data_IF_695448841061
#
_entry.id   IF_695448841061
#
_cell.length_a   1.000
_cell.length_b   1.000
_cell.length_c   1.000
_cell.angle_alpha   90.00
_cell.angle_beta   90.00
_cell.angle_gamma   90.00
#
_symmetry.space_group_name_H-M   'P 1'
#
loop_
_entity.id
_entity.type
_entity.pdbx_description
1 polymer ?
#
# COMPACT_ATOMS: atom_id res chain seq x y z
N UNK A 1 11.14 -12.66 -21.37
CA UNK A 1 12.10 -11.59 -21.24
C UNK A 1 11.60 -11.35 -19.92
N UNK A 2 12.87 -11.12 -19.41
CA UNK A 2 13.42 -10.51 -17.71
C UNK A 2 13.49 -9.23 -17.69
N UNK A 3 12.70 -8.54 -16.91
CA UNK A 3 12.76 -7.29 -15.82
C UNK A 3 13.82 -7.23 -14.68
N UNK A 4 15.03 -6.32 -15.28
CA UNK A 4 15.92 -6.13 -13.91
C UNK A 4 15.49 -4.55 -13.35
N UNK A 5 14.93 -5.07 -12.18
CA UNK A 5 14.83 -3.59 -11.81
C UNK A 5 15.41 -3.31 -10.22
N UNK A 6 15.89 -1.97 -10.39
CA UNK A 6 16.30 -1.33 -9.14
C UNK A 6 15.90 -0.74 -8.17
N UNK A 7 15.78 -0.90 -6.98
CA UNK A 7 15.26 -0.45 -5.79
C UNK A 7 15.61 -0.09 -4.75
N UNK A 8 15.15 1.51 -4.07
CA UNK A 8 15.91 1.38 -2.43
C UNK A 8 14.77 1.89 -1.69
N UNK A 9 14.82 1.61 -0.85
CA UNK A 9 14.07 1.67 0.62
C UNK A 9 14.55 2.59 1.61
N UNK A 10 14.41 3.81 1.51
CA UNK A 10 14.90 5.02 2.37
C UNK A 10 13.75 5.59 3.30
N UNK A 11 14.40 5.55 4.81
CA UNK A 11 13.95 6.05 5.55
C UNK A 11 14.59 7.16 6.07
N UNK A 12 12.60 8.17 6.39
CA UNK A 12 13.44 9.45 6.82
C UNK A 12 12.05 9.17 8.33
N UNK A 13 12.32 9.91 9.44
CA UNK A 13 11.18 9.32 10.43
C UNK A 13 10.51 8.49 10.32
N UNK A 14 9.15 8.27 10.89
CA UNK A 14 8.35 7.62 10.47
C UNK A 14 7.74 7.29 8.67
N UNK A 15 8.56 7.88 7.93
CA UNK A 15 7.89 7.55 6.22
C UNK A 15 9.43 6.56 6.04
N UNK A 16 8.90 5.47 5.02
CA UNK A 16 9.94 4.54 4.51
C UNK A 16 9.32 4.70 3.00
N UNK A 17 10.15 5.51 1.90
CA UNK A 17 10.04 4.98 0.42
C UNK A 17 10.38 4.01 0.17
N UNK A 18 10.05 3.31 -0.50
CA UNK A 18 10.23 2.42 -2.00
C UNK A 18 10.44 3.01 -2.89
N UNK A 19 11.26 3.34 -3.71
CA UNK A 19 11.47 4.11 -5.25
C UNK A 19 12.46 3.26 -6.09
N UNK A 20 11.68 2.54 -7.34
CA UNK A 20 11.99 1.79 -7.98
C UNK A 20 12.24 2.29 -9.13
N UNK A 21 12.83 1.76 -10.16
CA UNK A 21 13.76 2.19 -11.33
C UNK A 21 14.38 1.70 -12.17
N UNK A 22 14.44 1.60 -13.43
CA UNK A 22 14.85 1.10 -14.92
C UNK A 22 15.37 2.17 -15.28
N UNK A 23 16.72 1.26 -16.01
CA UNK A 23 17.87 2.04 -16.63
C UNK A 23 18.02 3.41 -16.41
N UNK A 24 17.99 3.74 -14.93
CA UNK A 24 17.60 5.60 -14.85
C UNK A 24 16.73 6.14 -14.49
N UNK A 25 15.61 5.81 -14.94
CA UNK A 25 13.99 6.09 -14.87
C UNK A 25 12.73 5.38 -14.01
N UNK A 26 12.64 6.49 -13.07
CA UNK A 26 11.54 6.23 -11.75
C UNK A 26 10.12 5.07 -12.64
N UNK A 27 10.04 4.01 -12.47
CA UNK A 27 8.88 3.35 -12.54
C UNK A 27 7.94 3.17 -11.65
N UNK A 28 8.90 3.60 -10.14
CA UNK A 28 7.55 3.61 -9.21
C UNK A 28 7.70 3.94 -7.74
N UNK A 29 7.10 4.80 -6.97
CA UNK A 29 6.89 5.23 -5.61
C UNK A 29 5.91 4.88 -4.75
N UNK A 30 6.59 3.90 -3.93
CA UNK A 30 5.65 3.94 -2.55
C UNK A 30 5.98 4.34 -1.18
N UNK A 31 5.24 5.04 -0.41
CA UNK A 31 5.17 5.79 0.86
C UNK A 31 4.53 4.98 1.78
N UNK A 32 4.91 4.83 2.90
CA UNK A 32 4.54 3.53 3.97
C UNK A 32 4.91 4.46 5.08
N UNK A 33 4.18 4.71 5.96
CA UNK A 33 3.98 5.38 7.05
C UNK A 33 4.12 3.89 7.95
N UNK A 34 4.95 4.20 9.18
CA UNK A 34 5.65 3.05 9.95
C UNK A 34 5.74 3.40 11.43
N UNK A 35 4.78 2.96 12.34
CA UNK A 35 4.29 3.19 13.98
C UNK A 35 4.76 1.69 14.52
N UNK A 36 6.09 1.92 14.60
CA UNK A 36 6.70 0.59 15.47
C UNK A 36 5.88 0.38 16.67
N UNK A 37 5.16 0.74 17.09
CA UNK A 37 4.70 0.84 18.92
C UNK A 37 2.86 1.39 17.66
N UNK A 38 1.85 0.72 17.82
CA UNK A 38 1.77 -0.89 18.34
C UNK A 38 1.82 -1.84 17.08
N UNK A 39 2.93 -1.64 16.25
CA UNK A 39 2.96 -2.58 15.05
C UNK A 39 2.36 -2.65 14.05
N UNK A 40 2.29 -1.25 13.27
CA UNK A 40 1.05 -0.75 12.16
C UNK A 40 1.90 -0.15 11.20
N UNK A 41 1.48 -1.01 10.16
CA UNK A 41 1.72 0.35 8.62
C UNK A 41 0.90 0.64 8.03
N UNK A 42 1.08 2.22 7.65
CA UNK A 42 0.40 2.55 6.70
C UNK A 42 0.71 2.82 5.28
N UNK A 43 0.17 2.39 4.52
CA UNK A 43 0.42 2.43 2.91
C UNK A 43 0.02 3.58 2.42
N UNK A 44 0.17 4.90 2.58
CA UNK A 44 0.24 6.38 2.65
C UNK A 44 0.45 6.47 0.72
N UNK A 45 0.95 6.53 0.43
CA UNK A 45 0.66 6.44 -1.61
C UNK A 45 1.72 5.12 -2.32
N UNK A 46 1.01 5.42 -3.24
CA UNK A 46 1.77 4.13 -4.31
C UNK A 46 1.85 5.13 -5.81
N UNK A 47 2.88 4.86 -6.44
CA UNK A 47 2.68 5.94 -8.06
C UNK A 47 3.29 5.16 -8.91
N UNK A 48 2.99 4.81 -9.98
CA UNK A 48 2.99 4.14 -10.83
C UNK A 48 3.44 4.93 -12.55
N UNK A 49 4.72 5.10 -13.22
CA UNK A 49 4.58 5.34 -14.47
C UNK A 49 5.04 4.21 -15.49
N UNK A 50 4.89 3.03 -14.96
CA UNK A 50 5.67 1.67 -15.74
C UNK A 50 4.87 1.41 -16.62
N UNK A 51 5.25 1.75 -17.77
CA UNK A 51 4.44 1.37 -19.19
C UNK A 51 4.06 -0.20 -19.10
N UNK A 52 4.69 -1.35 -18.98
CA UNK A 52 4.03 -2.35 -18.67
C UNK A 52 3.69 -2.86 -17.67
N UNK A 53 2.01 -3.42 -18.23
CA UNK A 53 1.24 -4.16 -17.09
C UNK A 53 1.62 -4.83 -16.28
N UNK A 54 1.35 -4.19 -14.96
CA UNK A 54 1.92 -5.55 -13.37
C UNK A 54 2.97 -5.54 -13.67
N UNK A 55 4.04 -4.73 -13.95
CA UNK A 55 5.30 -4.69 -13.42
C UNK A 55 5.56 -4.20 -12.29
N UNK A 56 4.79 -2.74 -12.08
CA UNK A 56 4.69 -2.07 -10.27
C UNK A 56 4.24 -2.83 -9.63
N UNK A 57 3.08 -3.55 -9.80
CA UNK A 57 2.83 -4.36 -8.81
C UNK A 57 3.56 -5.29 -8.41
N UNK A 58 3.66 -5.89 -9.30
CA UNK A 58 4.86 -7.40 -9.01
C UNK A 58 6.12 -6.91 -8.31
N UNK A 59 6.80 -5.73 -8.33
CA UNK A 59 8.19 -5.07 -8.08
C UNK A 59 7.48 -4.53 -6.91
N UNK A 60 6.36 -4.07 -6.53
CA UNK A 60 5.92 -3.70 -5.04
C UNK A 60 6.09 -5.28 -3.97
N UNK A 61 5.22 -5.76 -4.29
CA UNK A 61 5.11 -7.21 -4.04
C UNK A 61 6.01 -7.74 -3.50
N UNK A 62 7.15 -8.46 -4.21
CA UNK A 62 8.51 -8.45 -3.72
C UNK A 62 8.91 -8.02 -3.25
N UNK A 63 9.12 -6.14 -3.13
CA UNK A 63 9.79 -5.11 -1.83
C UNK A 63 8.82 -5.21 -0.67
N UNK A 64 7.48 -4.97 -1.08
CA UNK A 64 6.93 -5.50 0.71
C UNK A 64 7.46 -6.88 1.23
N UNK A 65 7.28 -8.31 0.40
CA UNK A 65 7.57 -9.41 1.18
C UNK A 65 9.27 -9.22 1.78
N UNK A 66 10.22 -8.47 0.86
CA UNK A 66 11.59 -8.33 1.37
C UNK A 66 11.77 -7.83 2.45
N UNK A 67 10.27 -6.49 2.51
CA UNK A 67 10.70 -5.41 3.72
C UNK A 67 10.24 -6.47 5.43
N UNK A 68 8.67 -7.42 4.76
CA UNK A 68 8.14 -7.63 5.79
C UNK A 68 8.62 -9.07 6.53
N UNK A 69 10.06 -9.44 6.56
CA UNK A 69 10.81 -10.93 6.54
C UNK A 69 10.75 -11.45 8.26
N UNK A 70 10.28 -10.64 9.18
CA UNK A 70 10.73 -10.94 10.26
C UNK A 70 9.04 -11.81 10.65
N UNK A 71 9.15 -12.34 11.59
CA UNK A 71 8.13 -13.45 12.13
C UNK A 71 6.99 -12.20 12.92
N UNK A 72 7.26 -11.26 13.40
CA UNK A 72 6.63 -10.17 13.96
C UNK A 72 5.93 -9.37 13.12
N UNK A 73 4.97 -10.06 12.20
CA UNK A 73 4.61 -8.79 10.73
C UNK A 73 3.72 -7.88 11.30
N UNK A 74 3.81 -6.70 10.66
CA UNK A 74 2.69 -5.20 11.50
C UNK A 74 1.50 -5.67 10.43
N UNK A 75 0.00 -4.91 11.51
CA UNK A 75 -1.02 -4.97 10.95
C UNK A 75 -0.91 -3.87 9.66
N UNK A 76 -1.56 -4.25 8.81
CA UNK A 76 -1.33 -3.50 7.52
C UNK A 76 -2.82 -2.26 7.49
N UNK A 77 -2.85 -1.06 7.26
CA UNK A 77 -3.93 -0.08 6.67
C UNK A 77 -3.79 0.75 5.58
N UNK A 78 -4.77 0.64 5.11
CA UNK A 78 -4.42 1.30 3.37
C UNK A 78 -6.11 1.88 3.29
N UNK A 79 -5.72 4.09 2.93
CA UNK A 79 -7.53 4.44 2.92
C UNK A 79 -7.06 4.75 0.83
N UNK A 80 -7.93 3.36 0.66
CA UNK A 80 -7.91 3.72 -0.66
C UNK A 80 -8.79 4.46 -1.86
N UNK A 81 -8.06 5.62 -2.30
CA UNK A 81 -8.99 6.58 -2.65
C UNK A 81 -8.03 7.12 -4.44
N UNK A 82 -8.00 7.24 -5.68
CA UNK A 82 -7.70 7.50 -6.29
C UNK A 82 -7.32 9.80 -5.78
N UNK A 83 -5.99 9.63 -6.10
CA UNK A 83 -5.01 10.79 -5.58
C UNK A 83 -4.22 10.96 -6.96
N UNK A 84 -3.81 12.49 -7.25
CA UNK A 84 -2.97 12.79 -8.03
C UNK A 84 -1.23 12.31 -7.58
N UNK A 85 -0.61 12.52 -8.71
CA UNK A 85 0.67 12.13 -8.62
C UNK A 85 1.33 12.89 -8.45
N UNK A 86 2.73 12.97 -6.99
CA UNK A 86 3.31 14.07 -6.44
C UNK A 86 4.80 13.76 -6.86
N UNK A 87 5.17 12.65 -6.74
CA UNK A 87 6.85 12.11 -6.77
C UNK A 87 7.03 11.56 -8.19
N UNK A 88 6.28 11.12 -9.38
CA UNK A 88 6.42 10.66 -10.57
C UNK A 88 5.00 10.81 -11.47
N UNK A 89 5.74 11.92 -12.57
CA UNK A 89 4.69 12.06 -13.41
C UNK A 89 3.97 10.87 -14.25
N UNK A 90 2.85 10.92 -14.29
CA UNK A 90 2.12 9.82 -15.15
C UNK A 90 1.06 9.85 -16.05
N UNK A 91 1.08 9.72 -17.24
CA UNK A 91 0.20 9.86 -18.21
C UNK A 91 -1.44 9.27 -17.84
N UNK A 92 -1.27 8.14 -16.68
CA UNK A 92 -2.00 7.19 -16.80
C UNK A 92 -3.24 7.82 -16.33
N UNK A 93 -5.06 7.67 -17.00
CA UNK A 93 -5.74 8.16 -16.23
C UNK A 93 -5.95 7.55 -14.73
N UNK A 94 -6.49 8.24 -13.76
CA UNK A 94 -6.37 7.69 -12.50
C UNK A 94 -7.55 6.79 -12.15
N UNK A 95 -7.33 5.67 -11.81
CA UNK A 95 -7.84 4.34 -11.42
C UNK A 95 -9.00 4.45 -10.71
N UNK A 96 -10.58 4.35 -11.20
CA UNK A 96 -11.85 4.16 -10.54
C UNK A 96 -11.68 3.53 -9.04
N UNK A 97 -12.24 4.23 -7.63
CA UNK A 97 -11.82 3.54 -6.43
C UNK A 97 -12.56 1.93 -6.50
N UNK A 98 -13.49 1.35 -7.04
CA UNK A 98 -13.63 0.07 -7.05
C UNK A 98 -12.02 -1.07 -7.17
N UNK A 99 -11.83 -0.28 -8.31
CA UNK A 99 -10.55 -1.18 -9.31
C UNK A 99 -9.36 -1.05 -8.09
N UNK A 100 -9.23 0.32 -7.57
CA UNK A 100 -7.86 0.55 -6.60
C UNK A 100 -8.73 -0.18 -5.17
N UNK A 101 -9.49 -0.31 -4.31
CA UNK A 101 -9.55 -1.18 -3.77
C UNK A 101 -9.24 -2.80 -4.05
N UNK A 102 -9.56 -3.52 -4.65
CA UNK A 102 -9.59 -5.05 -5.87
C UNK A 102 -8.18 -5.05 -5.82
N UNK A 103 -6.96 -3.88 -6.41
CA UNK A 103 -5.58 -4.02 -6.60
C UNK A 103 -4.80 -4.43 -4.72
N UNK A 104 -5.46 -3.02 -4.35
CA UNK A 104 -4.64 -3.33 -3.07
C UNK A 104 -4.68 -4.58 -2.32
N UNK A 105 -5.84 -4.84 -1.68
CA UNK A 105 -6.61 -6.05 -1.63
C UNK A 105 -5.89 -7.35 -1.88
N UNK A 106 -5.70 -7.73 -3.48
CA UNK A 106 -4.85 -8.18 -4.33
C UNK A 106 -3.62 -8.59 -3.77
N UNK A 107 -2.43 -7.53 -4.15
CA UNK A 107 -1.25 -6.84 -3.16
C UNK A 107 -1.26 -7.55 -2.02
N UNK A 108 -2.19 -7.22 -0.87
CA UNK A 108 -1.85 -7.64 0.57
C UNK A 108 -2.26 -8.91 0.52
N UNK A 109 -2.98 -9.65 -0.21
CA UNK A 109 -2.97 -11.25 -0.13
C UNK A 109 -1.80 -12.17 -0.73
N UNK A 110 -1.63 -11.51 -1.73
CA UNK A 110 -0.58 -12.05 -2.29
C UNK A 110 0.73 -11.72 -1.79
N UNK A 111 0.97 -10.97 -0.42
CA UNK A 111 2.21 -11.09 0.39
C UNK A 111 1.80 -12.00 1.70
N UNK A 112 0.96 -12.69 1.77
CA UNK A 112 0.09 -13.50 2.88
C UNK A 112 -0.52 -12.83 3.96
N UNK A 113 -1.70 -11.43 3.13
CA UNK A 113 -2.26 -11.27 4.67
C UNK A 113 -3.83 -11.30 4.16
N UNK A 114 -4.39 -11.30 5.18
CA UNK A 114 -5.95 -11.45 5.26
C UNK A 114 -6.26 -9.90 5.35
N UNK A 115 -7.52 -9.83 4.72
CA UNK A 115 -8.05 -8.27 4.49
C UNK A 115 -9.46 -8.60 4.46
N UNK A 116 -9.63 -6.78 5.25
CA UNK A 116 -11.54 -6.49 5.84
C UNK A 116 -11.48 -5.26 5.20
N UNK A 117 -12.32 -5.44 4.26
CA UNK A 117 -12.47 -3.83 3.70
C UNK A 117 -14.04 -3.53 4.41
N UNK A 118 -13.41 -2.31 4.87
CA UNK A 118 -14.66 -1.60 4.87
C UNK A 118 -15.03 -0.14 4.26
N UNK A 119 -16.32 -0.55 3.77
CA UNK A 119 -16.64 0.99 2.80
C UNK A 119 -17.83 1.64 3.49
N UNK A 120 -18.57 2.51 2.62
CA UNK A 120 -19.42 3.89 3.55
C UNK A 120 -20.64 2.77 4.02
N UNK A 121 -20.96 1.84 4.00
CA UNK A 121 -21.67 1.07 4.24
C UNK A 121 -21.91 0.49 5.47
N UNK A 122 -20.48 -0.04 6.24
CA UNK A 122 -20.22 -0.62 7.28
C UNK A 122 -19.90 0.34 7.90
N UNK A 123 -19.81 1.11 7.46
CA UNK A 123 -19.25 2.76 8.14
C UNK A 123 -20.43 3.28 9.04
N UNK A 124 -21.39 3.20 8.09
CA UNK A 124 -22.89 3.90 8.84
C UNK A 124 -23.67 2.85 9.55
N UNK A 125 -23.40 1.52 9.69
CA UNK A 125 -24.23 0.21 10.17
C UNK A 125 -23.32 0.17 11.42
N UNK A 126 -22.61 0.93 12.52
CA UNK A 126 -21.85 0.72 13.55
C UNK A 126 -21.18 -0.33 13.03
N UNK A 127 -20.92 -0.92 12.57
CA UNK A 127 -19.97 -2.54 12.04
C UNK A 127 -18.41 -2.44 12.22
N UNK A 128 -18.06 -0.80 11.94
CA UNK A 128 -17.11 -0.36 12.22
C UNK A 128 -16.18 -0.42 13.18
N UNK A 129 -16.76 -0.34 14.27
CA UNK A 129 -16.52 -0.71 15.53
C UNK A 129 -16.11 -2.41 16.18
N UNK A 130 -16.69 -3.39 15.08
CA UNK A 130 -16.43 -4.06 15.37
C UNK A 130 -15.51 -4.59 14.25
N UNK A 131 -15.58 -4.50 13.08
CA UNK A 131 -14.16 -4.37 12.22
C UNK A 131 -13.21 -4.09 12.93
N UNK A 132 -12.55 -2.89 13.36
CA UNK A 132 -11.54 -2.33 14.18
C UNK A 132 -11.04 -2.87 15.55
N UNK A 133 -12.22 -3.32 16.49
CA UNK A 133 -11.84 -4.32 17.50
C UNK A 133 -11.12 -5.41 17.01
N UNK A 134 -11.10 -5.79 15.68
CA UNK A 134 -10.30 -7.28 15.34
C UNK A 134 -8.63 -6.45 14.79
N UNK A 135 -8.66 -5.27 15.34
CA UNK A 135 -7.23 -4.28 14.62
C UNK A 135 -6.90 -3.62 15.51
N UNK A 136 -6.62 -4.37 17.01
CA UNK A 136 -5.78 -3.85 17.88
C UNK A 136 -4.77 -2.70 17.87
N UNK A 137 -3.57 -2.51 16.89
CA UNK A 137 -3.11 -1.72 16.36
C UNK A 137 -3.65 -0.38 15.30
N UNK A 138 -3.89 -1.61 14.56
CA UNK A 138 -4.57 -0.01 13.83
C UNK A 138 -5.98 1.33 14.99
N UNK A 139 -6.08 0.08 15.47
CA UNK A 139 -7.33 1.01 16.33
C UNK A 139 -6.36 2.30 17.42
N UNK A 140 -6.01 1.54 17.64
CA UNK A 140 -4.91 2.79 18.39
C UNK A 140 -4.32 4.03 17.53
N UNK A 141 -3.79 3.55 16.37
CA UNK A 141 -2.99 4.89 15.58
C UNK A 141 -4.47 5.51 14.65
N UNK A 142 -5.34 4.72 14.74
CA UNK A 142 -6.58 5.92 13.98
C UNK A 142 -6.95 7.45 14.71
N UNK A 143 -6.76 8.39 13.43
CA UNK A 143 -6.77 9.78 14.15
C UNK A 143 -5.34 10.21 14.61
N UNK A 144 -4.38 9.32 14.35
CA UNK A 144 -2.93 10.06 14.92
C UNK A 144 -1.85 9.83 13.73
N UNK A 145 -2.33 9.29 12.64
CA UNK A 145 -2.01 8.73 11.05
C UNK A 145 -1.52 9.97 10.12
N UNK A 146 -0.33 10.49 10.11
CA UNK A 146 0.52 11.69 9.51
C UNK A 146 -0.57 11.81 8.20
N UNK A 147 -0.92 12.79 8.35
CA UNK A 147 -1.65 13.18 6.81
C UNK A 147 -2.35 11.78 5.93
N UNK A 148 -3.04 11.05 6.90
CA UNK A 148 -4.06 10.44 6.98
C UNK A 148 -5.54 11.06 6.53
N UNK A 149 -6.91 10.60 6.00
CA UNK A 149 -7.80 11.82 5.78
C UNK A 149 -8.83 11.31 7.22
N UNK A 150 -8.60 10.42 7.67
CA UNK A 150 -9.45 9.99 8.73
C UNK A 150 -8.91 11.22 10.20
N UNK A 151 -7.41 11.07 10.06
CA UNK A 151 -6.44 12.02 10.92
C UNK A 151 -6.49 13.46 10.90
N UNK A 152 -6.79 13.42 9.24
CA UNK A 152 -6.94 15.61 9.36
C UNK A 152 -8.45 15.64 9.72
N UNK A 153 -9.42 15.04 9.25
CA UNK A 153 -10.69 15.02 9.64
C UNK A 153 -11.19 15.37 11.35
N UNK A 154 -10.35 14.25 12.24
CA UNK A 154 -10.25 14.56 13.61
C UNK A 154 -9.08 16.03 13.89
N UNK A 155 -8.87 16.19 13.12
CA UNK A 155 -7.95 17.34 13.63
C UNK A 155 -8.71 18.69 12.97
N UNK A 156 -9.58 18.79 12.21
CA UNK A 156 -10.36 19.87 11.73
C UNK A 156 -11.95 19.37 12.68
N UNK A 157 -11.95 18.78 13.29
CA UNK A 157 -13.13 18.72 14.08
C UNK A 157 -12.99 17.83 15.36
N UNK A 158 -11.88 18.23 16.51
CA UNK A 158 -11.56 17.47 17.39
C UNK A 158 -12.40 17.22 18.40
N UNK A 159 -13.71 18.20 18.42
CA UNK A 159 -14.92 17.70 19.54
C UNK A 159 -15.56 16.16 19.39
N UNK A 160 -15.24 15.66 17.73
CA UNK A 160 -16.12 14.74 17.55
C UNK A 160 -15.40 13.53 17.74
N UNK A 161 -15.83 12.73 17.98
CA UNK A 161 -15.65 11.12 18.06
C UNK A 161 -15.19 10.48 16.71
N UNK A 162 -14.76 9.46 17.23
CA UNK A 162 -13.74 8.58 15.59
C UNK A 162 -15.07 8.09 14.82
N UNK A 163 -16.24 7.91 15.87
CA UNK A 163 -17.58 7.00 14.91
C UNK A 163 -18.03 8.46 13.83
N UNK A 164 -18.53 9.59 14.78
CA UNK A 164 -19.12 10.46 14.24
C UNK A 164 -18.13 11.19 12.89
N UNK A 165 -16.62 11.17 12.94
CA UNK A 165 -16.15 11.25 11.85
C UNK A 165 -16.10 10.46 10.57
N UNK A 166 -16.34 9.03 11.45
CA UNK A 166 -16.14 8.32 10.11
C UNK A 166 -18.02 8.38 9.25
N UNK A 167 -18.81 8.48 9.86
CA UNK A 167 -20.18 8.95 9.51
C UNK A 167 -20.16 10.25 8.71
N UNK A 168 -19.35 11.42 8.81
CA UNK A 168 -18.65 12.72 8.11
C UNK A 168 -17.99 12.07 6.96
N UNK A 169 -16.93 11.36 7.00
CA UNK A 169 -16.22 10.99 5.90
C UNK A 169 -16.99 9.93 4.78
N UNK A 170 -18.43 9.25 5.49
CA UNK A 170 -19.11 8.47 4.62
C UNK A 170 -19.53 8.90 3.93
N UNK A 171 -20.02 10.15 4.34
CA UNK A 171 -21.41 11.40 3.66
C UNK A 171 -20.67 12.00 3.01
N UNK A 172 -19.16 12.47 3.51
CA UNK A 172 -18.20 13.17 2.00
C UNK A 172 -18.07 12.54 0.87
N UNK A 173 -17.12 13.26 -0.05
CA UNK A 173 -16.88 13.11 -1.18
C UNK A 173 -15.39 12.15 -1.37
N UNK A 174 -15.08 11.96 0.02
CA UNK A 174 -14.03 11.21 0.26
C UNK A 174 -13.31 9.87 0.67
N UNK A 175 -14.67 9.37 1.36
CA UNK A 175 -15.12 7.66 1.52
C UNK A 175 -16.21 7.56 0.82
N UNK A 176 -16.88 7.96 -0.21
CA UNK A 176 -17.76 7.89 -1.42
C UNK A 176 -17.00 7.12 -2.10
N UNK A 177 -15.81 8.07 -2.62
CA UNK A 177 -14.50 7.68 -3.81
C UNK A 177 -13.30 6.74 -3.30
N UNK A 178 -13.64 6.50 -1.75
CA UNK A 178 -12.76 5.45 -1.49
C UNK A 178 -13.41 4.05 -0.56
N UNK A 179 -12.57 3.69 -0.19
CA UNK A 179 -12.56 2.50 0.88
C UNK A 179 -11.32 2.30 1.72
N UNK A 180 -11.84 1.74 3.32
CA UNK A 180 -10.68 1.26 4.27
C UNK A 180 -10.71 0.14 3.97
N UNK A 181 -9.28 -0.26 4.00
CA UNK A 181 -8.56 -1.69 3.98
C UNK A 181 -7.84 -1.69 5.09
N UNK A 182 -8.07 -2.85 6.30
CA UNK A 182 -7.72 -3.07 7.09
C UNK A 182 -6.66 -4.44 6.92
N UNK A 183 -5.84 -4.87 7.47
CA UNK A 183 -4.97 -6.23 7.12
C UNK A 183 -4.27 -6.38 7.88
N UNK A 184 -4.04 -8.17 8.72
CA UNK A 184 -3.21 -8.86 9.26
C UNK A 184 -2.79 -10.15 9.01
N UNK A 185 -1.31 -10.13 9.23
CA UNK A 185 -0.63 -11.34 8.97
C UNK A 185 -1.63 -12.60 8.74
N UNK A 186 -1.48 -13.11 7.56
CA UNK A 186 -2.94 -14.89 7.29
C UNK A 186 -1.85 -16.01 8.15
N UNK A 187 -2.89 -16.63 9.36
CA UNK A 187 -2.27 -17.36 9.97
C UNK A 187 -2.23 -18.67 8.80
N UNK A 188 -1.25 -18.75 8.12
CA UNK A 188 -0.38 -19.99 7.38
C UNK A 188 -0.08 -21.12 8.86
N UNK A 189 0.06 -21.91 8.42
CA UNK A 189 0.44 -22.81 9.08
C UNK A 189 2.32 -23.43 8.84
N UNK A 190 3.29 -22.43 9.96
CA UNK A 190 4.64 -22.26 9.56
C UNK A 190 5.05 -23.05 9.90
N UNK A 191 5.68 -24.36 8.75
CA UNK A 191 7.45 -24.55 9.23
C UNK A 191 7.77 -23.91 8.54
N UNK A 192 8.33 -23.22 9.33
CA UNK A 192 9.82 -22.59 9.54
C UNK A 192 10.05 -22.83 11.25
N UNK A 193 10.55 -24.33 11.43
CA UNK A 193 11.56 -23.87 12.70
C UNK A 193 12.71 -23.31 12.50
N UNK A 194 12.81 -22.18 13.06
CA UNK A 194 14.33 -21.34 13.18
C UNK A 194 14.79 -21.77 14.32
N UNK A 195 16.25 -22.70 14.06
CA UNK A 195 16.48 -23.17 15.14
C UNK A 195 17.57 -21.30 15.85
N UNK A 196 16.84 -21.39 16.96
CA UNK A 196 17.58 -20.15 17.20
C UNK A 196 18.46 -21.21 18.32
N UNK A 197 19.87 -20.41 17.77
CA UNK A 197 21.57 -20.94 18.33
C UNK A 197 21.02 -20.48 19.73
N UNK A 198 21.36 -20.72 20.65
CA UNK A 198 20.92 -19.86 22.22
C UNK A 198 22.73 -18.94 22.06
N UNK A 199 21.77 -17.43 22.12
CA UNK A 199 23.05 -16.22 22.13
C UNK A 199 22.97 -16.39 24.07
N UNK A 200 24.09 -16.11 24.44
CA UNK A 200 24.53 -16.15 26.01
C UNK A 200 23.87 -14.80 26.23
N UNK A 201 23.53 -14.68 27.21
CA UNK A 201 22.84 -13.43 27.90
C UNK A 201 24.24 -12.41 28.25
N UNK A 202 24.25 -11.53 27.06
CA UNK A 202 24.70 -10.15 27.88
C UNK A 202 23.89 -8.79 28.10
N UNK A 203 23.82 -8.69 29.28
CA UNK A 203 22.92 -7.04 28.97
C UNK A 203 21.79 -6.30 28.64
N UNK A 204 20.93 -5.95 29.39
CA UNK A 204 20.13 -5.33 29.10
C UNK A 204 20.02 -4.10 28.97
N UNK A 205 20.72 -3.62 27.71
CA UNK A 205 21.00 -1.89 27.32
C UNK A 205 19.39 -1.73 26.83
N UNK A 206 18.39 -0.85 27.51
CA UNK A 206 17.34 -0.40 27.18
C UNK A 206 17.40 -0.23 25.35
N UNK A 207 16.61 -1.00 24.75
CA UNK A 207 16.91 -0.90 23.51
C UNK A 207 15.99 0.54 23.42
N UNK A 208 16.15 2.00 22.57
CA UNK A 208 15.57 2.92 22.23
C UNK A 208 14.20 2.54 21.55
N UNK A 209 13.50 2.86 22.01
CA UNK A 209 12.04 2.77 21.51
C UNK A 209 11.35 2.70 20.17
N UNK A 210 12.26 3.13 19.54
CA UNK A 210 12.27 3.85 17.84
C UNK A 210 13.07 2.40 16.80
N UNK A 211 13.70 1.59 17.06
CA UNK A 211 14.25 0.34 16.34
C UNK A 211 12.91 -0.21 15.74
N UNK A 212 12.49 -0.67 14.46
CA UNK A 212 11.66 -1.44 13.92
C UNK A 212 11.69 -3.03 13.52
N UNK A 213 11.44 -3.02 14.33
CA UNK A 213 12.30 -4.90 14.68
C UNK A 213 11.60 -5.41 13.72
N UNK A 214 10.07 -5.39 13.07
CA UNK A 214 9.74 -5.64 12.33
C UNK A 214 10.20 -5.56 10.57
N UNK A 215 10.89 -4.32 10.72
CA UNK A 215 11.16 -4.39 8.97
C UNK A 215 12.47 -4.63 8.68
N UNK A 216 13.32 -4.98 7.61
CA UNK A 216 14.70 -5.69 7.75
C UNK A 216 15.68 -4.57 7.23
N UNK A 217 16.42 -3.95 8.27
CA UNK A 217 17.14 -3.17 9.14
C UNK A 217 18.22 -3.34 7.49
N UNK A 218 18.49 -4.32 7.03
CA UNK A 218 19.88 -4.74 6.27
C UNK A 218 19.71 -3.92 4.93
N UNK A 219 18.25 -3.65 4.44
CA UNK A 219 18.04 -2.89 2.84
C UNK A 219 17.54 -1.49 3.10
N UNK A 220 17.41 -1.06 4.50
CA UNK A 220 17.26 0.08 4.92
C UNK A 220 18.24 0.93 5.21
N UNK A 221 18.09 2.33 4.31
CA UNK A 221 19.04 3.70 4.55
C UNK A 221 18.38 4.46 5.08
N UNK A 222 18.96 5.16 6.28
CA UNK A 222 18.57 6.53 6.74
C UNK A 222 18.49 7.43 5.84
N UNK A 223 17.82 8.65 5.97
CA UNK A 223 18.32 9.77 4.47
C UNK A 223 17.38 10.94 5.23
N UNK A 224 17.44 12.10 4.61
CA UNK A 224 16.95 13.35 4.90
C UNK A 224 16.03 13.74 4.06
N UNK A 225 14.82 14.88 3.80
CA UNK A 225 14.26 14.80 3.39
C UNK A 225 14.79 15.23 1.61
N UNK A 226 15.90 16.13 1.54
CA UNK A 226 16.41 16.88 0.74
C UNK A 226 17.47 15.50 -0.50
N UNK A 227 18.12 14.31 0.67
CA UNK A 227 18.42 13.81 -0.26
C UNK A 227 17.41 12.94 -0.70
N UNK A 228 16.03 12.80 -0.40
CA UNK A 228 15.15 11.68 -1.21
C UNK A 228 14.67 12.85 -2.20
N UNK A 229 14.55 14.00 -2.22
CA UNK A 229 14.23 14.86 -3.34
C UNK A 229 15.49 15.50 -4.54
N UNK A 230 16.47 15.07 -4.29
CA UNK A 230 17.57 14.94 -4.91
C UNK A 230 17.29 13.69 -5.72
N UNK A 231 17.27 12.53 -4.96
CA UNK A 231 17.12 11.02 -5.72
C UNK A 231 16.32 11.26 -7.05
N UNK A 232 14.77 11.56 -6.19
CA UNK A 232 13.45 11.88 -6.91
C UNK A 232 13.90 13.05 -8.65
N UNK A 233 14.46 13.91 -8.49
CA UNK A 233 14.92 14.39 -9.52
C UNK A 233 15.92 14.17 -10.46
N UNK A 234 16.78 13.43 -10.01
CA UNK A 234 18.02 12.65 -10.77
C UNK A 234 17.36 11.13 -11.46
N UNK A 235 16.85 10.80 -10.89
CA UNK A 235 15.56 9.81 -11.57
C UNK A 235 15.29 10.60 -13.09
N UNK A 236 14.28 11.52 -12.37
CA UNK A 236 13.22 12.16 -13.29
C UNK A 236 14.12 12.21 -14.49
N UNK A 237 15.38 12.55 -14.56
CA UNK A 237 16.11 13.11 -15.19
C UNK A 237 16.78 12.02 -16.24
N UNK A 238 16.56 10.86 -15.81
CA UNK A 238 17.69 9.44 -16.63
C UNK A 238 19.13 9.79 -16.11
N UNK A 239 19.39 10.32 -15.18
CA UNK A 239 20.37 10.57 -14.46
C UNK A 239 20.86 9.27 -13.07
N UNK A 240 21.62 8.82 -12.88
CA UNK A 240 22.68 7.88 -12.16
C UNK A 240 23.47 8.68 -11.66
N UNK A 241 23.00 9.69 -10.75
CA UNK A 241 24.10 10.42 -9.96
C UNK A 241 25.28 9.93 -9.00
N UNK A 242 26.12 10.46 -8.82
CA UNK A 242 27.35 9.89 -7.65
C UNK A 242 26.53 9.50 -6.08
N UNK A 243 25.64 10.08 -6.11
CA UNK A 243 24.52 9.83 -4.99
C UNK A 243 23.43 7.82 -4.61
N UNK A 244 23.44 8.20 -6.16
CA UNK A 244 22.56 6.57 -6.54
C UNK A 244 23.61 5.48 -6.63
N UNK A 245 24.64 6.24 -7.08
CA UNK A 245 25.82 4.87 -7.02
C UNK A 245 26.65 4.69 -5.95
N UNK A 246 26.34 5.22 -4.53
CA UNK A 246 26.79 5.07 -3.39
C UNK A 246 25.40 4.44 -2.41
N UNK A 247 24.45 4.84 -2.65
CA UNK A 247 23.42 3.74 -2.06
C UNK A 247 23.24 2.46 -2.21
N UNK A 248 22.34 1.66 -1.03
CA UNK A 248 22.37 0.60 -1.22
C UNK A 248 21.02 0.42 -1.97
N UNK A 249 21.12 -0.47 -3.33
CA UNK A 249 19.91 -1.07 -4.43
C UNK A 249 19.92 -2.39 -3.78
N UNK A 250 18.72 -2.83 -4.32
CA UNK A 250 18.10 -4.13 -4.27
C UNK A 250 17.89 -4.40 -5.61
N UNK A 251 18.45 -5.17 -6.42
CA UNK A 251 18.40 -5.19 -7.55
C UNK A 251 16.73 -6.56 -7.51
N UNK A 252 15.60 -6.42 -8.48
CA UNK A 252 14.96 -7.58 -8.49
C UNK A 252 14.43 -8.02 -10.38
N UNK A 253 14.43 -9.27 -10.24
CA UNK A 253 14.54 -9.78 -11.98
C UNK A 253 13.06 -10.19 -11.59
N UNK A 254 12.42 -9.64 -12.43
CA UNK A 254 10.77 -10.17 -12.41
C UNK A 254 10.62 -10.48 -14.05
N UNK A 255 10.16 -11.98 -14.15
CA UNK A 255 9.97 -12.91 -15.33
C UNK A 255 9.08 -12.38 -15.63
N UNK A 256 8.94 -11.96 -17.39
CA UNK A 256 7.39 -11.54 -18.04
C UNK A 256 6.18 -12.41 -17.63
N UNK A 257 6.63 -13.77 -17.80
CA UNK A 257 5.43 -14.91 -17.72
C UNK A 257 4.92 -15.18 -15.77
N UNK A 258 5.70 -14.04 -14.75
CA UNK A 258 5.15 -14.18 -13.71
C UNK A 258 3.99 -12.85 -13.67
N UNK A 259 4.05 -12.27 -14.55
CA UNK A 259 2.72 -10.92 -14.81
C UNK A 259 1.91 -11.42 -15.10
N UNK A 260 0.84 -10.98 -14.75
CA UNK A 260 -0.58 -11.49 -14.84
C UNK A 260 -1.02 -10.95 -16.01
N UNK A 261 -1.47 -11.65 -17.26
CA UNK A 261 -2.01 -11.57 -18.53
C UNK A 261 -3.29 -11.52 -18.22
N UNK A 262 -4.07 -10.39 -18.46
CA UNK A 262 -5.57 -10.09 -18.99
C UNK A 262 -5.53 -11.31 -20.06
N UNK A 263 -6.71 -12.26 -20.31
CA UNK A 263 -7.03 -12.60 -21.73
C UNK A 263 -8.06 -11.26 -22.13
N UNK A 264 -7.57 -11.54 -23.90
CA UNK A 264 -8.29 -9.91 -23.96
C UNK A 264 -9.85 -10.59 -23.84
N UNK A 265 -11.12 -9.82 -23.49
CA UNK A 265 -12.39 -9.90 -23.14
C UNK A 265 -12.99 -10.76 -24.42
N UNK A 266 -13.07 -11.59 -24.92
CA UNK A 266 -13.75 -12.32 -26.14
C UNK A 266 -15.31 -11.30 -26.15
N UNK A 267 -15.40 -10.50 -27.30
CA UNK A 267 -16.49 -9.75 -27.58
C UNK A 267 -17.75 -10.88 -27.67
N UNK A 268 -18.68 -10.39 -26.50
CA UNK A 268 -20.03 -11.13 -26.45
C UNK A 268 -20.83 -10.86 -27.34
N UNK A 269 -21.56 -10.90 -28.42
CA UNK A 269 -22.62 -10.69 -28.89
C UNK A 269 -23.74 -10.17 -27.95
N UNK A 270 -24.19 -9.39 -27.48
CA UNK A 270 -25.48 -9.09 -26.94
C UNK A 270 -26.59 -9.12 -27.66
N UNK A 271 -27.44 -10.29 -27.94
CA UNK A 271 -28.55 -10.28 -28.97
C UNK A 271 -29.49 -10.09 -27.91
N UNK A 272 -30.16 -8.67 -27.99
CA UNK A 272 -31.00 -7.85 -27.52
C UNK A 272 -32.25 -8.49 -28.02
N UNK A 273 -33.26 -9.00 -27.68
CA UNK A 273 -34.58 -9.87 -28.01
C UNK A 273 -35.09 -8.19 -28.09
N UNK A 274 -36.22 -7.42 -28.97
CA UNK A 274 -37.16 -6.63 -28.71
C UNK A 274 -38.47 -6.91 -28.90
N UNK A 275 -38.37 -6.61 -27.47
CA UNK A 275 -40.14 -7.10 -26.63
C UNK A 275 -41.12 -6.93 -28.36
N UNK A 276 -41.61 -7.95 -28.57
CA UNK A 276 -42.84 -7.67 -29.48
C UNK A 276 -43.86 -6.77 -29.19
N UNK A 277 -43.84 -5.84 -29.38
CA UNK A 277 -44.80 -4.81 -29.46
C UNK A 277 -46.38 -4.94 -29.82
N UNK A 278 -47.10 -5.23 -28.91
CA UNK A 278 -48.79 -5.75 -29.04
C UNK A 278 -49.55 -4.40 -29.67
N UNK A 279 -49.46 -5.26 -31.06
CA UNK A 279 -50.17 -4.13 -31.56
C UNK A 279 -51.58 -4.35 -31.37
N UNK A 280 -52.54 -3.16 -30.88
CA UNK A 280 -53.91 -2.87 -31.13
C UNK A 280 -54.90 -3.83 -31.03
N UNK A 281 -54.97 -3.58 -29.56
CA UNK A 281 -56.86 -3.71 -28.81
C UNK A 281 -57.33 -1.71 -28.99
N UNK A 282 -58.20 -1.65 -29.72
CA UNK A 282 -58.45 -0.26 -29.66
C UNK A 282 -60.01 -0.79 -29.73
N UNK A 283 -60.91 0.24 -29.19
CA UNK A 283 -61.99 -0.47 -28.10
C UNK A 283 -62.95 -1.61 -28.37
#
# INVERSE_FOLDING_TARGET
MEYSVESLFLQRDKHLYIISYVDGAPMSVCVICVYPKPNVIYIKRFESASKVRGLSRMVLIESLKRLFIHGNRPEIYVYSRPIGSKYIHTERPISHSMQLCAYWESILTEIGYSTMRLTHKEAKSKEFKNIISEHKGIAQCLGKIIDEPISRAMRHAPESSLDEIMVILCSSRDLTSGSLIFSKPSEEPSTIIVQKTPEKSKDKKEESADKCSFLNQEIMQSVTRDEILKILKDLQNGTTSEELSHMKKVQQIIKSSSIPKKEPIKPFKLTIKRPKTRQDEQP
#
